data_IF_707451853397
#
_entry.id   IF_707451853397
#
_cell.length_a   1.000
_cell.length_b   1.000
_cell.length_c   1.000
_cell.angle_alpha   90.00
_cell.angle_beta   90.00
_cell.angle_gamma   90.00
#
_symmetry.space_group_name_H-M   'P 1'
#
loop_
_entity.id
_entity.type
_entity.pdbx_description
1 polymer ?
#
# COMPACT_ATOMS: atom_id res chain seq x y z
N UNK A 1 31.29 6.18 -18.08
CA UNK A 1 31.55 7.61 -17.80
C UNK A 1 33.19 7.46 -17.85
N UNK A 2 33.66 7.52 -18.89
CA UNK A 2 35.12 7.65 -18.77
C UNK A 2 36.06 8.78 -18.09
N UNK A 3 37.39 8.49 -17.25
CA UNK A 3 38.09 9.48 -16.19
C UNK A 3 37.89 10.94 -16.59
N UNK A 4 38.14 11.01 -18.57
CA UNK A 4 37.78 12.12 -18.97
C UNK A 4 36.24 13.23 -18.85
N UNK A 5 35.39 12.22 -19.30
CA UNK A 5 33.79 12.69 -19.38
C UNK A 5 33.47 13.29 -17.85
N UNK A 6 34.30 12.34 -17.02
CA UNK A 6 33.76 13.09 -15.62
C UNK A 6 34.68 14.54 -14.93
N UNK A 7 35.94 14.07 -15.44
CA UNK A 7 36.33 15.80 -15.10
C UNK A 7 35.97 16.91 -16.28
N UNK A 8 35.54 16.52 -16.96
CA UNK A 8 34.57 17.83 -17.61
C UNK A 8 33.34 18.32 -17.25
N UNK A 9 32.88 17.34 -16.03
CA UNK A 9 31.51 17.72 -15.65
C UNK A 9 31.94 19.30 -14.70
N UNK A 10 31.12 20.29 -14.31
CA UNK A 10 31.15 21.22 -13.87
C UNK A 10 30.87 20.53 -12.16
N UNK A 11 31.39 21.17 -11.17
CA UNK A 11 31.18 20.82 -9.77
C UNK A 11 30.16 20.50 -9.11
N UNK A 12 29.00 21.59 -9.95
CA UNK A 12 27.45 21.37 -9.51
C UNK A 12 27.21 19.82 -9.74
N UNK A 13 27.33 19.36 -10.78
CA UNK A 13 27.18 18.33 -12.16
C UNK A 13 27.78 17.04 -11.07
N UNK A 14 29.28 17.43 -10.24
CA UNK A 14 29.45 16.12 -9.71
C UNK A 14 28.68 16.13 -7.72
N UNK A 15 28.35 16.90 -7.79
CA UNK A 15 28.03 17.50 -6.69
C UNK A 15 26.69 16.62 -6.59
N UNK A 16 25.24 16.78 -7.70
CA UNK A 16 23.93 16.01 -8.00
C UNK A 16 24.29 14.85 -8.41
N UNK A 17 25.62 13.86 -8.74
CA UNK A 17 25.63 12.83 -9.18
C UNK A 17 25.57 12.58 -7.82
N UNK A 18 26.43 12.79 -6.80
CA UNK A 18 27.17 12.92 -5.45
C UNK A 18 26.03 12.06 -4.80
N UNK A 19 25.00 13.34 -4.69
CA UNK A 19 23.76 13.10 -4.21
C UNK A 19 23.11 12.21 -4.22
N UNK A 20 22.50 12.12 -5.52
CA UNK A 20 21.93 10.66 -6.41
C UNK A 20 22.47 9.95 -6.06
N UNK A 21 23.81 9.56 -5.53
CA UNK A 21 24.21 8.48 -5.76
C UNK A 21 23.91 8.23 -3.97
N UNK A 22 23.89 8.93 -3.02
CA UNK A 22 23.80 8.75 -1.44
C UNK A 22 22.72 8.28 -1.36
N UNK A 23 21.41 8.94 -1.75
CA UNK A 23 20.39 8.98 -2.18
C UNK A 23 19.93 7.58 -2.33
N UNK A 24 20.83 6.85 -3.56
CA UNK A 24 20.12 5.02 -3.74
C UNK A 24 20.89 4.47 -2.73
N UNK A 25 21.94 4.57 -2.39
CA UNK A 25 22.67 4.04 -1.34
C UNK A 25 21.69 3.61 -0.01
N UNK A 26 21.29 4.81 0.32
CA UNK A 26 19.71 4.93 1.27
C UNK A 26 19.00 4.05 0.95
N UNK A 27 18.48 4.96 0.05
CA UNK A 27 17.00 3.61 -0.74
C UNK A 27 17.06 1.56 -1.21
N UNK A 28 18.59 1.90 -1.11
CA UNK A 28 18.58 0.04 -0.61
C UNK A 28 19.37 -0.46 0.56
N UNK A 29 19.72 0.15 1.20
CA UNK A 29 20.09 0.30 2.62
C UNK A 29 18.66 -0.09 3.55
N UNK A 30 17.79 0.93 2.92
CA UNK A 30 16.37 0.95 3.57
C UNK A 30 15.39 -0.82 3.24
N UNK A 31 15.48 -0.73 1.64
CA UNK A 31 14.74 -1.57 1.43
C UNK A 31 15.39 -3.16 1.58
N UNK A 32 16.57 -2.75 2.14
CA UNK A 32 17.15 -4.21 2.38
C UNK A 32 16.65 -4.73 4.10
N UNK A 33 16.87 -3.53 5.03
CA UNK A 33 16.41 -3.34 6.09
C UNK A 33 14.96 -4.08 6.14
N UNK A 34 14.20 -3.28 5.33
CA UNK A 34 12.41 -3.49 5.46
C UNK A 34 12.11 -5.16 5.25
N UNK A 35 12.97 -5.28 3.93
CA UNK A 35 12.95 -6.88 3.53
C UNK A 35 13.19 -7.53 4.49
N UNK A 36 14.25 -7.57 5.42
CA UNK A 36 14.60 -8.77 6.37
C UNK A 36 13.50 -8.46 7.58
N UNK A 37 13.29 -7.00 8.29
CA UNK A 37 12.22 -7.11 9.17
C UNK A 37 10.65 -7.59 8.99
N UNK A 38 10.57 -7.85 7.24
CA UNK A 38 9.46 -8.20 6.50
C UNK A 38 9.69 -9.54 7.25
N UNK A 39 10.62 -10.64 6.86
CA UNK A 39 10.59 -11.81 6.52
C UNK A 39 10.75 -11.92 8.31
N UNK A 40 10.87 -11.48 9.10
CA UNK A 40 11.17 -11.61 10.42
C UNK A 40 9.94 -11.72 10.61
N UNK A 41 9.01 -11.15 10.42
CA UNK A 41 7.41 -10.86 11.00
C UNK A 41 6.22 -11.97 10.50
N UNK A 42 6.75 -12.64 9.05
CA UNK A 42 6.36 -13.17 8.03
C UNK A 42 6.44 -14.80 9.06
N UNK A 43 7.82 -14.89 9.43
CA UNK A 43 8.11 -16.27 10.01
C UNK A 43 7.29 -16.46 11.45
N UNK A 44 7.57 -15.02 12.64
CA UNK A 44 6.49 -15.17 13.35
C UNK A 44 5.08 -14.73 13.14
N UNK A 45 4.14 -14.96 12.32
CA UNK A 45 2.94 -14.40 12.09
C UNK A 45 2.04 -16.03 12.86
N UNK A 46 0.82 -15.10 13.09
CA UNK A 46 0.17 -15.83 13.61
C UNK A 46 -0.30 -16.86 12.34
N UNK A 47 -0.48 -18.23 13.12
CA UNK A 47 -1.16 -19.39 12.24
C UNK A 47 -2.69 -19.74 11.45
N UNK A 48 -2.83 -19.14 10.20
CA UNK A 48 -4.10 -19.29 9.21
C UNK A 48 -4.32 -17.59 9.28
N UNK A 49 -3.26 -16.24 9.71
CA UNK A 49 -3.14 -15.26 8.66
C UNK A 49 -2.52 -15.16 7.96
N UNK A 50 -2.49 -13.62 7.09
CA UNK A 50 -2.58 -13.88 5.97
C UNK A 50 -1.19 -13.52 5.88
N UNK A 51 -0.18 -13.11 4.40
CA UNK A 51 1.04 -13.28 4.72
C UNK A 51 0.71 -11.86 4.53
N UNK A 52 2.10 -10.85 5.13
CA UNK A 52 2.54 -9.57 4.81
C UNK A 52 3.37 -9.45 3.99
N UNK A 53 2.62 -8.95 2.72
CA UNK A 53 3.62 -7.89 1.57
C UNK A 53 4.59 -7.08 1.69
N UNK A 54 5.66 -7.71 1.17
CA UNK A 54 6.89 -6.86 1.30
C UNK A 54 6.57 -5.20 0.36
N UNK A 55 6.05 -5.37 -0.71
CA UNK A 55 5.40 -4.06 -1.12
C UNK A 55 4.53 -4.02 -1.24
N UNK A 56 3.65 -3.21 -0.59
CA UNK A 56 2.15 -2.63 -0.25
C UNK A 56 1.43 -2.27 -0.97
N UNK A 57 0.73 -2.78 -2.35
CA UNK A 57 0.05 -1.65 -3.53
C UNK A 57 -0.85 -0.56 -2.63
N UNK A 58 0.07 0.64 -3.08
CA UNK A 58 -0.66 1.92 -3.13
C UNK A 58 -2.29 1.69 -3.42
N UNK A 59 -2.79 2.21 -2.27
CA UNK A 59 -4.26 2.27 -2.45
C UNK A 59 -4.51 3.48 -3.07
N UNK A 60 -5.45 3.41 -3.85
CA UNK A 60 -6.20 4.46 -4.39
C UNK A 60 -6.67 5.83 -2.99
N UNK A 61 -6.27 6.70 -3.34
CA UNK A 61 -7.14 8.09 -2.61
C UNK A 61 -8.89 7.73 -2.58
N UNK A 62 -9.49 7.24 -1.68
CA UNK A 62 -11.04 7.26 -1.72
C UNK A 62 -11.70 8.51 -2.37
N UNK A 63 -12.73 8.19 -2.98
CA UNK A 63 -13.25 9.75 -4.21
C UNK A 63 -14.06 9.34 -2.69
N UNK A 64 -14.26 10.99 -1.97
CA UNK A 64 -15.09 11.38 -0.67
C UNK A 64 -16.88 11.21 -0.88
N UNK A 65 -16.63 12.72 -2.27
CA UNK A 65 -17.84 12.14 -2.81
C UNK A 65 -18.60 11.58 -3.39
N UNK A 66 -18.39 9.97 -4.10
CA UNK A 66 -19.16 8.97 -4.53
C UNK A 66 -19.31 8.42 -2.87
N UNK A 67 -18.14 8.47 -1.83
CA UNK A 67 -18.81 7.96 -0.58
C UNK A 67 -19.63 8.08 0.32
N UNK A 68 -19.45 9.62 0.19
CA UNK A 68 -20.71 10.13 0.87
C UNK A 68 -22.32 10.09 0.09
N UNK A 69 -22.19 9.81 -1.36
CA UNK A 69 -23.20 9.71 -2.20
C UNK A 69 -23.63 8.26 -1.56
N UNK A 70 -22.81 7.14 -1.89
CA UNK A 70 -23.21 6.02 -1.64
C UNK A 70 -24.10 6.25 -0.23
N UNK A 71 -23.34 6.25 0.74
CA UNK A 71 -23.78 6.66 2.31
C UNK A 71 -25.46 6.94 2.06
N UNK A 72 -26.00 8.14 1.78
CA UNK A 72 -27.14 8.62 2.00
C UNK A 72 -27.90 7.11 0.61
N UNK A 73 -27.95 6.72 -0.40
CA UNK A 73 -28.53 5.97 -1.07
C UNK A 73 -28.67 5.03 -0.22
N UNK A 74 -27.74 4.42 0.49
CA UNK A 74 -27.09 2.84 1.19
C UNK A 74 -28.65 3.38 2.07
N UNK A 75 -28.48 4.24 3.46
CA UNK A 75 -29.23 4.23 4.37
C UNK A 75 -30.88 4.80 3.70
N UNK A 76 -30.75 5.77 2.93
CA UNK A 76 -32.34 5.59 1.96
C UNK A 76 -32.89 4.12 1.26
N UNK A 77 -32.08 3.40 1.20
CA UNK A 77 -32.76 1.94 0.76
C UNK A 77 -33.00 1.28 2.19
N UNK A 78 -32.01 1.40 2.66
CA UNK A 78 -32.39 0.29 4.33
C UNK A 78 -33.29 1.00 5.19
N UNK A 79 -33.91 2.66 5.07
CA UNK A 79 -35.42 3.11 5.16
C UNK A 79 -36.46 2.52 4.76
N UNK A 80 -35.93 1.91 3.81
CA UNK A 80 -37.43 1.79 2.90
C UNK A 80 -37.75 -0.01 2.79
N UNK A 81 -36.62 -0.53 2.64
CA UNK A 81 -36.18 -2.03 2.42
C UNK A 81 -35.61 -2.89 3.55
N UNK A 82 -35.39 -2.31 4.28
CA UNK A 82 -34.68 -3.07 5.47
C UNK A 82 -33.32 -3.46 5.13
N UNK A 83 -32.74 -4.44 5.47
CA UNK A 83 -30.99 -4.87 5.96
C UNK A 83 -31.01 -6.11 5.11
N UNK A 84 -32.03 -6.43 4.27
CA UNK A 84 -32.12 -8.06 4.26
C UNK A 84 -31.07 -8.52 3.09
N UNK A 85 -30.87 -7.09 2.48
CA UNK A 85 -30.06 -7.21 1.21
C UNK A 85 -28.76 -7.75 2.31
N UNK A 86 -27.82 -7.78 2.98
CA UNK A 86 -27.18 -7.75 3.90
C UNK A 86 -26.99 -9.17 4.04
N UNK A 87 -28.09 -9.87 4.43
CA UNK A 87 -27.89 -11.53 5.02
C UNK A 87 -27.93 -12.26 3.81
N UNK A 88 -28.07 -11.63 2.25
CA UNK A 88 -28.11 -12.10 1.15
C UNK A 88 -26.51 -12.04 0.96
N UNK A 89 -25.84 -10.98 1.25
CA UNK A 89 -24.83 -11.14 0.67
C UNK A 89 -23.57 -11.91 1.77
N UNK A 90 -23.94 -12.13 2.91
CA UNK A 90 -23.14 -12.58 3.44
C UNK A 90 -23.36 -14.29 3.05
N UNK A 91 -24.77 -14.37 2.91
CA UNK A 91 -25.14 -16.14 2.68
C UNK A 91 -24.06 -16.89 0.91
N UNK A 92 -24.30 -15.36 -0.10
CA UNK A 92 -23.39 -15.57 -1.10
C UNK A 92 -22.06 -16.10 -1.13
N UNK A 93 -21.38 -15.56 0.08
CA UNK A 93 -20.49 -15.52 0.18
C UNK A 93 -19.88 -16.53 1.29
N UNK A 94 -20.59 -17.63 1.84
CA UNK A 94 -20.90 -18.76 2.43
C UNK A 94 -21.08 -18.06 3.78
N UNK A 95 -20.76 -17.18 4.26
CA UNK A 95 -20.79 -16.61 5.82
C UNK A 95 -22.00 -16.55 6.41
N UNK A 96 -22.07 -16.39 7.58
CA UNK A 96 -23.26 -16.26 8.84
C UNK A 96 -22.95 -14.59 9.18
N UNK A 97 -24.19 -14.01 9.25
CA UNK A 97 -24.17 -12.74 9.52
C UNK A 97 -23.68 -12.55 11.15
N UNK A 98 -22.88 -12.19 12.09
CA UNK A 98 -22.38 -11.73 13.27
C UNK A 98 -23.42 -10.98 13.51
N UNK A 99 -24.36 -11.20 14.47
CA UNK A 99 -24.66 -9.95 15.16
C UNK A 99 -24.37 -8.79 15.90
#
# INVERSE_FOLDING_TARGET
>A
MSKRDFDELTEKEKLFIRKEWENKVIFESTMTRNAALNAIANANRKKNSRFIELHKKKRERANKEFNTAAIVVITQTEEREGKGWVDEIYKANGLRRQE
#
